data_IF_775267302615
#
_entry.id   IF_775267302615
#
_cell.length_a   1.000
_cell.length_b   1.000
_cell.length_c   1.000
_cell.angle_alpha   90.00
_cell.angle_beta   90.00
_cell.angle_gamma   90.00
#
_symmetry.space_group_name_H-M   'P 1'
#
loop_
_entity.id
_entity.type
_entity.pdbx_description
1 polymer ?
#
# COMPACT_ATOMS: atom_id res chain seq x y z
N UNK A 1 -24.74 -12.96 39.41
CA UNK A 1 -24.14 -11.28 39.63
C UNK A 1 -24.70 -10.46 38.44
N UNK A 2 -25.66 -9.58 38.94
CA UNK A 2 -25.91 -8.51 38.44
C UNK A 2 -24.93 -7.52 38.47
N UNK A 3 -24.70 -6.76 37.05
CA UNK A 3 -24.35 -5.61 37.24
C UNK A 3 -24.53 -4.76 35.79
N UNK A 4 -25.36 -3.40 35.70
CA UNK A 4 -25.87 -3.21 34.79
C UNK A 4 -24.58 -1.91 34.34
N UNK A 5 -24.77 -1.41 33.29
CA UNK A 5 -24.79 -0.25 32.36
C UNK A 5 -24.20 0.93 33.08
N UNK A 6 -23.34 1.72 32.24
CA UNK A 6 -23.32 3.09 31.84
C UNK A 6 -22.65 3.56 30.50
N UNK A 7 -23.81 4.00 30.28
CA UNK A 7 -23.64 5.38 28.66
C UNK A 7 -23.16 6.14 28.74
N UNK A 8 -21.79 6.98 28.57
CA UNK A 8 -21.75 8.46 28.68
C UNK A 8 -20.89 8.45 27.35
N UNK A 9 -22.03 9.75 26.68
CA UNK A 9 -21.34 10.19 25.63
C UNK A 9 -21.47 11.65 25.90
N UNK A 10 -19.65 12.21 25.37
CA UNK A 10 -19.72 13.28 25.17
C UNK A 10 -19.01 13.89 23.51
N UNK A 11 -19.11 14.78 23.36
CA UNK A 11 -19.39 15.69 21.66
C UNK A 11 -18.28 16.96 22.78
N UNK A 12 -17.50 16.86 21.43
CA UNK A 12 -16.58 18.35 20.87
C UNK A 12 -15.28 18.15 21.86
N UNK A 13 -14.52 19.45 21.30
CA UNK A 13 -14.12 20.01 19.82
C UNK A 13 -13.27 19.88 18.83
N UNK A 14 -13.41 20.47 17.43
CA UNK A 14 -12.53 20.54 16.37
C UNK A 14 -11.99 21.51 16.53
N UNK A 15 -10.25 21.13 16.47
CA UNK A 15 -9.47 22.13 16.50
C UNK A 15 -8.07 22.22 15.90
N UNK A 16 -8.73 22.44 14.90
CA UNK A 16 -7.24 22.60 13.58
C UNK A 16 -6.86 23.47 13.85
N UNK A 17 -5.61 23.14 13.90
CA UNK A 17 -3.75 23.48 14.04
C UNK A 17 -2.98 23.30 13.00
N UNK A 18 -3.64 23.46 11.43
CA UNK A 18 -2.37 23.39 10.61
C UNK A 18 -1.02 23.89 10.62
N UNK A 19 -0.30 22.93 11.45
CA UNK A 19 1.02 22.71 10.89
C UNK A 19 1.59 22.60 9.72
N UNK A 20 1.59 23.78 8.88
CA UNK A 20 2.25 24.01 7.36
C UNK A 20 3.76 23.47 7.74
N UNK A 21 4.48 22.58 7.12
CA UNK A 21 5.89 22.06 6.78
C UNK A 21 6.15 22.62 5.58
N UNK A 22 6.50 23.51 4.90
CA UNK A 22 7.05 24.01 3.59
C UNK A 22 8.32 22.88 3.19
N UNK A 23 7.83 22.38 2.30
CA UNK A 23 9.22 21.85 1.71
C UNK A 23 9.66 22.40 0.60
N UNK A 24 11.57 22.61 1.36
CA UNK A 24 12.38 23.43 0.79
C UNK A 24 12.46 23.48 -0.29
N UNK A 25 12.05 24.49 -1.24
CA UNK A 25 12.63 24.70 -2.23
C UNK A 25 14.64 24.66 -2.46
N UNK A 26 15.43 24.05 -3.26
CA UNK A 26 16.40 24.30 -3.41
C UNK A 26 17.06 23.88 -5.12
N UNK A 27 17.13 25.26 -5.71
CA UNK A 27 17.52 25.92 -6.67
C UNK A 27 19.20 25.28 -7.30
N UNK A 28 18.97 24.50 -8.17
CA UNK A 28 20.57 24.58 -8.90
C UNK A 28 20.73 25.91 -10.11
N UNK A 29 21.82 26.52 -9.62
CA UNK A 29 22.53 27.38 -10.45
C UNK A 29 23.51 27.43 -10.92
N UNK A 30 24.01 27.74 -11.88
CA UNK A 30 25.38 28.25 -12.50
C UNK A 30 26.02 27.37 -13.03
N UNK A 31 26.67 27.16 -14.13
CA UNK A 31 27.03 28.16 -15.39
C UNK A 31 27.14 28.33 -16.58
N UNK A 32 27.09 29.14 -17.38
CA UNK A 32 27.50 29.73 -18.78
C UNK A 32 28.34 29.67 -18.86
N UNK A 33 28.53 29.58 -20.33
CA UNK A 33 30.15 30.52 -21.15
C UNK A 33 29.72 30.30 -23.08
N UNK A 34 28.73 31.16 -23.55
CA UNK A 34 29.51 32.54 -24.32
C UNK A 34 29.41 31.65 -25.71
N UNK A 35 28.14 31.91 -26.77
CA UNK A 35 28.34 32.89 -27.91
C UNK A 35 29.02 31.93 -29.01
N UNK A 36 29.01 32.72 -30.12
CA UNK A 36 27.93 33.67 -30.79
C UNK A 36 27.36 33.40 -32.49
N UNK A 37 26.59 34.86 -32.34
CA UNK A 37 26.04 35.62 -33.34
C UNK A 37 25.20 35.30 -34.63
N UNK A 38 23.88 35.57 -34.98
CA UNK A 38 23.62 36.43 -35.68
C UNK A 38 21.98 36.94 -36.27
N UNK A 39 21.44 38.08 -35.83
CA UNK A 39 21.19 38.80 -36.44
C UNK A 39 19.86 39.20 -37.67
N UNK A 40 18.69 39.80 -37.28
CA UNK A 40 18.31 40.58 -38.64
C UNK A 40 16.70 40.28 -38.22
N UNK A 41 16.65 41.98 -37.59
CA UNK A 41 15.37 42.91 -37.74
C UNK A 41 13.90 42.02 -38.36
N UNK A 42 12.99 43.03 -38.37
CA UNK A 42 12.56 44.38 -37.85
C UNK A 42 10.77 44.54 -38.26
N UNK A 43 10.27 45.20 -37.22
CA UNK A 43 8.93 45.93 -37.92
C UNK A 43 7.84 45.50 -37.85
N UNK A 44 6.93 46.07 -37.25
CA UNK A 44 5.57 47.33 -37.41
C UNK A 44 4.59 47.10 -36.34
N UNK A 45 4.36 47.81 -35.73
CA UNK A 45 3.67 48.55 -35.18
C UNK A 45 1.54 48.17 -35.78
N UNK A 46 1.26 48.11 -34.64
CA UNK A 46 -0.26 49.15 -34.83
C UNK A 46 -1.75 48.68 -34.33
N UNK A 47 -2.38 48.74 -33.18
CA UNK A 47 -3.76 48.70 -32.72
C UNK A 47 -4.71 48.90 -33.65
N UNK A 48 -5.50 48.01 -33.68
CA UNK A 48 -7.17 48.50 -33.39
C UNK A 48 -8.07 47.65 -32.69
N UNK A 49 -8.87 48.45 -32.32
CA UNK A 49 -9.98 48.27 -31.43
C UNK A 49 -10.77 47.32 -31.83
N UNK A 50 -11.64 46.68 -30.52
CA UNK A 50 -13.07 46.39 -30.36
C UNK A 50 -13.77 45.63 -31.48
N UNK A 51 -15.17 44.41 -31.66
CA UNK A 51 -16.07 44.49 -30.90
C UNK A 51 -16.82 43.03 -31.44
N UNK A 52 -17.55 43.44 -30.12
CA UNK A 52 -18.26 42.22 -29.81
C UNK A 52 -18.95 40.91 -31.21
N UNK A 53 -19.30 40.15 -30.35
CA UNK A 53 -20.99 39.06 -31.11
C UNK A 53 -20.06 37.95 -31.71
N UNK A 54 -20.28 36.53 -31.59
CA UNK A 54 -21.99 36.29 -31.19
C UNK A 54 -21.85 34.59 -31.09
N UNK A 55 -22.81 34.07 -29.89
CA UNK A 55 -23.15 32.45 -29.52
C UNK A 55 -22.84 31.75 -30.80
N UNK A 56 -22.43 30.60 -30.24
CA UNK A 56 -22.63 28.70 -30.39
C UNK A 56 -21.32 28.40 -30.02
N UNK A 57 -21.99 27.41 -29.19
CA UNK A 57 -23.02 26.36 -29.58
C UNK A 57 -21.82 25.07 -29.00
N UNK A 58 -22.70 23.79 -28.06
CA UNK A 58 -21.76 22.51 -27.88
C UNK A 58 -20.54 22.93 -27.32
N UNK A 59 -20.25 21.87 -26.34
CA UNK A 59 -20.86 20.36 -26.07
C UNK A 59 -19.83 19.95 -24.39
N UNK A 60 -20.88 19.75 -23.97
CA UNK A 60 -21.03 19.62 -22.70
C UNK A 60 -19.88 17.94 -23.19
N UNK A 61 -18.47 18.00 -23.07
CA UNK A 61 -17.45 16.54 -22.80
C UNK A 61 -17.50 16.07 -21.62
N UNK A 62 -18.81 15.11 -21.47
CA UNK A 62 -19.14 14.27 -20.93
C UNK A 62 -18.04 13.29 -21.48
N UNK A 63 -16.70 12.88 -20.63
CA UNK A 63 -15.81 12.43 -20.89
C UNK A 63 -16.27 10.93 -20.51
N UNK A 64 -16.92 10.13 -21.13
CA UNK A 64 -17.34 8.94 -20.86
C UNK A 64 -16.01 7.96 -20.55
N UNK A 65 -15.67 8.60 -19.07
CA UNK A 65 -14.09 7.56 -19.28
C UNK A 65 -14.84 6.48 -19.18
N UNK A 66 -14.53 5.32 -20.04
CA UNK A 66 -14.42 4.03 -20.54
C UNK A 66 -13.75 3.52 -18.92
N UNK A 67 -14.34 2.37 -18.07
CA UNK A 67 -13.36 2.18 -17.43
C UNK A 67 -12.35 1.51 -17.35
N UNK A 68 -11.22 1.60 -16.76
CA UNK A 68 -9.70 1.47 -17.70
C UNK A 68 -9.32 0.35 -17.74
N UNK A 69 -10.00 -0.66 -16.86
CA UNK A 69 -10.04 -1.50 -17.10
C UNK A 69 -11.31 -3.01 -16.78
N UNK A 70 -11.42 -4.04 -17.42
CA UNK A 70 -12.44 -5.37 -17.31
C UNK A 70 -11.59 -5.92 -16.38
N UNK A 71 -12.38 -7.27 -15.22
CA UNK A 71 -12.82 -7.32 -14.28
C UNK A 71 -11.50 -8.64 -14.23
N UNK A 72 -11.15 -9.33 -15.95
CA UNK A 72 -10.17 -10.29 -15.62
C UNK A 72 -8.81 -9.28 -15.56
N UNK A 73 -8.56 -8.00 -16.16
CA UNK A 73 -7.10 -7.32 -16.13
C UNK A 73 -7.08 -7.17 -14.89
N UNK A 74 -8.18 -6.69 -13.93
CA UNK A 74 -8.00 -6.16 -12.39
C UNK A 74 -7.54 -7.48 -11.79
N UNK A 75 -8.08 -8.54 -11.74
CA UNK A 75 -7.75 -10.03 -11.63
C UNK A 75 -6.02 -10.66 -11.88
N UNK A 76 -5.49 -10.00 -13.24
CA UNK A 76 -4.80 -10.64 -13.92
C UNK A 76 -3.21 -9.57 -13.20
N UNK A 77 -3.57 -8.23 -12.81
CA UNK A 77 -2.81 -7.59 -12.16
C UNK A 77 -2.48 -8.12 -10.92
N UNK A 78 -3.51 -8.41 -9.94
CA UNK A 78 -3.44 -8.54 -8.29
C UNK A 78 -2.45 -9.79 -8.61
N UNK A 79 -3.11 -11.24 -9.29
CA UNK A 79 -2.47 -12.46 -10.10
C UNK A 79 -0.70 -11.92 -10.04
N UNK A 80 -0.58 -11.27 -10.91
CA UNK A 80 0.82 -10.82 -11.03
C UNK A 80 1.56 -10.17 -10.20
N UNK A 81 0.86 -9.76 -9.53
CA UNK A 81 1.61 -9.27 -7.88
C UNK A 81 1.05 -9.93 -7.07
N UNK A 82 0.66 -11.17 -6.79
CA UNK A 82 0.61 -12.57 -5.84
C UNK A 82 1.76 -13.51 -6.14
N UNK A 83 2.08 -13.93 -7.20
CA UNK A 83 2.78 -14.34 -8.08
C UNK A 83 4.42 -14.27 -7.96
N UNK A 84 4.59 -12.50 -7.84
CA UNK A 84 5.49 -11.60 -7.39
C UNK A 84 5.85 -12.19 -6.13
N UNK A 85 4.98 -11.84 -5.09
CA UNK A 85 5.15 -11.80 -3.89
C UNK A 85 5.57 -13.77 -3.15
N UNK A 86 5.23 -14.92 -4.16
CA UNK A 86 5.81 -16.01 -4.14
C UNK A 86 6.84 -16.36 -4.17
N UNK A 87 7.69 -15.68 -4.93
CA UNK A 87 9.09 -15.44 -5.11
C UNK A 87 9.90 -15.06 -4.04
N UNK A 88 9.11 -14.28 -3.26
CA UNK A 88 9.97 -13.84 -1.99
C UNK A 88 9.65 -14.46 -0.59
N UNK A 89 8.62 -14.47 -0.03
CA UNK A 89 8.31 -14.94 1.15
C UNK A 89 6.64 -15.64 1.29
N UNK A 90 5.93 -15.36 0.39
CA UNK A 90 4.59 -16.20 0.24
C UNK A 90 4.89 -17.55 -0.11
N UNK A 91 4.24 -18.68 0.05
CA UNK A 91 4.01 -20.29 -0.08
C UNK A 91 3.44 -19.97 -1.68
N UNK A 92 3.98 -20.53 -2.53
CA UNK A 92 3.13 -20.75 -4.11
C UNK A 92 1.97 -21.86 -3.59
N UNK A 93 1.82 -22.72 -2.81
CA UNK A 93 0.94 -23.66 -2.80
C UNK A 93 -0.19 -23.10 -2.01
N UNK A 94 0.13 -21.76 -1.56
CA UNK A 94 -1.39 -21.20 -0.56
C UNK A 94 -1.91 -20.07 -2.01
N UNK A 95 -1.47 -20.01 -2.64
CA UNK A 95 -1.95 -18.94 -4.00
C UNK A 95 -3.14 -19.90 -4.87
N UNK A 96 -4.28 -19.17 -4.43
CA UNK A 96 -5.74 -20.09 -4.83
C UNK A 96 -5.86 -18.89 -6.00
N UNK A 97 -6.21 -19.86 -7.32
CA UNK A 97 -6.91 -19.06 -8.40
C UNK A 97 -8.46 -19.34 -8.49
N UNK A 98 -8.89 -18.55 -8.64
CA UNK A 98 -11.06 -18.84 -9.42
C UNK A 98 -11.02 -20.20 -10.32
N UNK A 99 -11.85 -20.90 -10.27
CA UNK A 99 -12.62 -21.33 -11.24
C UNK A 99 -13.14 -20.58 -12.62
N UNK A 100 -13.31 -20.99 -13.60
CA UNK A 100 -14.21 -20.13 -14.66
C UNK A 100 -15.35 -19.63 -14.25
N UNK A 101 -16.12 -20.30 -13.63
CA UNK A 101 -17.79 -19.82 -12.64
C UNK A 101 -17.40 -18.87 -11.66
N UNK A 102 -16.29 -18.62 -11.18
CA UNK A 102 -15.62 -17.82 -10.11
C UNK A 102 -16.18 -18.46 -8.69
N UNK A 103 -15.94 -18.33 -7.35
CA UNK A 103 -16.19 -19.17 -6.26
C UNK A 103 -17.10 -19.50 -5.87
N UNK A 104 -17.45 -20.96 -5.63
CA UNK A 104 -18.37 -21.74 -5.20
C UNK A 104 -19.08 -21.12 -4.50
N UNK A 105 -17.76 -20.70 -2.55
CA UNK A 105 -18.30 -20.40 -1.26
C UNK A 105 -19.08 -18.75 -1.76
N UNK A 106 -18.99 -18.03 -2.31
CA UNK A 106 -19.32 -16.82 -2.68
C UNK A 106 -20.68 -16.75 -3.54
N UNK A 107 -21.96 -17.18 -3.12
CA UNK A 107 -22.91 -17.70 -3.06
C UNK A 107 -23.51 -16.21 -3.73
N UNK A 108 -25.01 -16.08 -4.11
CA UNK A 108 -25.87 -15.48 -4.73
C UNK A 108 -26.65 -14.94 -3.67
N UNK A 109 -27.15 -15.79 -2.83
CA UNK A 109 -27.55 -15.38 -1.68
C UNK A 109 -26.39 -14.67 -0.51
N UNK A 110 -25.45 -14.79 -0.38
CA UNK A 110 -24.38 -14.34 0.91
C UNK A 110 -24.19 -13.15 0.25
N UNK A 111 -23.96 -13.02 -1.48
CA UNK A 111 -23.32 -11.86 -1.97
C UNK A 111 -24.70 -11.00 -2.09
N UNK A 112 -25.99 -11.04 -1.66
CA UNK A 112 -26.68 -10.15 -1.75
C UNK A 112 -27.11 -9.78 -0.70
N UNK A 113 -26.47 -9.76 0.24
CA UNK A 113 -26.49 -8.73 1.62
C UNK A 113 -25.57 -7.91 1.27
N UNK A 114 -24.48 -7.67 0.35
CA UNK A 114 -23.48 -6.65 -0.23
C UNK A 114 -24.20 -5.68 -1.13
N UNK A 115 -24.50 -4.29 -0.65
CA UNK A 115 -24.50 -2.92 -1.51
C UNK A 115 -23.59 -2.59 -2.74
N UNK A 116 -23.00 -3.41 -3.25
CA UNK A 116 -21.91 -3.52 -4.40
C UNK A 116 -22.30 -3.69 -5.75
N UNK A 117 -21.51 -3.21 -7.17
CA UNK A 117 -21.76 -2.66 -8.21
C UNK A 117 -21.85 -4.35 -8.53
N UNK A 118 -22.64 -4.62 -9.72
CA UNK A 118 -22.11 -6.00 -10.49
C UNK A 118 -21.03 -6.44 -11.14
N UNK A 119 -19.68 -5.33 -11.24
CA UNK A 119 -18.52 -4.95 -11.48
C UNK A 119 -17.97 -5.72 -10.03
N UNK A 120 -17.84 -5.62 -9.18
CA UNK A 120 -17.22 -5.72 -7.63
C UNK A 120 -17.68 -7.33 -7.70
N UNK A 121 -19.37 -7.18 -7.52
CA UNK A 121 -19.48 -8.95 -7.64
C UNK A 121 -18.84 -9.48 -8.36
N UNK A 122 -18.60 -9.44 -9.54
CA UNK A 122 -17.84 -10.46 -10.54
C UNK A 122 -16.71 -10.44 -10.06
N UNK A 123 -15.73 -9.26 -9.89
CA UNK A 123 -14.76 -9.37 -9.34
C UNK A 123 -14.00 -10.46 -7.95
N UNK A 124 -15.23 -10.22 -6.71
CA UNK A 124 -14.54 -11.01 -5.65
C UNK A 124 -15.35 -12.34 -6.20
N UNK A 125 -15.65 -12.62 -7.28
CA UNK A 125 -15.62 -14.27 -7.49
C UNK A 125 -14.95 -14.45 -8.24
N UNK A 126 -13.53 -13.51 -9.11
CA UNK A 126 -12.40 -14.27 -9.51
C UNK A 126 -11.31 -13.94 -8.94
N UNK A 127 -11.05 -12.84 -7.89
CA UNK A 127 -9.80 -12.37 -7.23
C UNK A 127 -9.06 -13.72 -6.76
N UNK A 128 -7.85 -13.96 -6.92
CA UNK A 128 -7.07 -14.60 -6.51
C UNK A 128 -6.44 -14.60 -4.74
N UNK A 129 -6.49 -15.39 -4.19
CA UNK A 129 -5.89 -15.28 -2.79
C UNK A 129 -5.30 -16.22 -2.18
N UNK A 130 -4.47 -15.74 -1.32
CA UNK A 130 -3.87 -17.06 -0.17
C UNK A 130 -4.69 -17.70 0.74
N UNK A 131 -4.96 -18.95 0.68
CA UNK A 131 -5.25 -19.54 1.74
C UNK A 131 -4.55 -19.54 2.90
N UNK A 132 -4.45 -18.46 3.90
CA UNK A 132 -3.79 -17.95 4.42
C UNK A 132 -4.04 -19.50 5.97
N UNK A 133 -2.42 -20.40 6.28
CA UNK A 133 -2.75 -20.96 7.18
C UNK A 133 -1.88 -20.63 8.22
N UNK A 134 -1.31 -19.69 8.64
CA UNK A 134 -0.53 -19.16 9.34
C UNK A 134 -0.46 -17.40 9.19
N UNK A 135 -0.89 -17.01 10.02
CA UNK A 135 -0.84 -15.68 10.18
C UNK A 135 0.68 -15.36 10.75
N UNK A 136 1.93 -14.58 10.03
CA UNK A 136 1.99 -13.41 10.24
C UNK A 136 2.60 -12.84 8.76
N UNK A 137 2.40 -12.66 7.50
CA UNK A 137 2.73 -12.89 6.47
C UNK A 137 2.65 -11.78 5.68
N UNK A 138 2.65 -10.86 6.15
CA UNK A 138 2.15 -9.29 5.70
C UNK A 138 2.66 -9.13 4.23
N UNK A 139 1.88 -8.29 2.99
CA UNK A 139 2.24 -8.03 2.21
C UNK A 139 2.71 -6.33 2.35
N UNK A 140 2.40 -5.82 3.22
CA UNK A 140 2.55 -4.14 3.70
C UNK A 140 2.92 -4.16 5.03
N UNK A 141 3.91 -3.03 5.59
CA UNK A 141 4.02 -2.94 6.98
C UNK A 141 2.39 -3.32 7.64
N UNK A 142 2.90 -3.96 9.00
CA UNK A 142 1.38 -4.19 9.79
C UNK A 142 -0.03 -4.90 8.79
N UNK A 143 -0.51 -4.60 7.62
CA UNK A 143 -1.02 -4.97 6.95
C UNK A 143 -1.24 -6.71 5.90
N UNK A 144 -2.13 -7.27 6.16
CA UNK A 144 -2.99 -8.50 5.86
C UNK A 144 -3.87 -8.42 4.61
N UNK A 145 -3.69 -9.10 3.80
CA UNK A 145 -4.30 -9.33 2.47
C UNK A 145 -5.90 -9.95 2.98
N UNK A 146 -7.06 -9.61 2.45
CA UNK A 146 -8.04 -10.16 2.81
C UNK A 146 -8.56 -11.01 2.10
N UNK A 147 -8.95 -12.36 2.78
CA UNK A 147 -9.21 -13.49 2.31
C UNK A 147 -10.94 -13.67 1.60
N UNK A 148 -11.32 -12.86 0.30
CA UNK A 148 -12.23 -12.33 0.11
C UNK A 148 -13.17 -13.57 -0.31
N UNK A 149 -12.37 -14.71 -0.92
CA UNK A 149 -13.11 -15.32 -1.41
C UNK A 149 -13.87 -16.71 -0.31
N UNK A 150 -13.20 -16.52 0.90
CA UNK A 150 -13.82 -17.15 2.41
C UNK A 150 -14.84 -16.62 3.35
N UNK A 151 -15.08 -14.72 2.54
CA UNK A 151 -16.12 -14.35 3.42
C UNK A 151 -17.25 -15.24 3.82
N UNK A 152 -17.90 -15.03 5.17
CA UNK A 152 -18.63 -15.69 5.66
C UNK A 152 -19.88 -14.39 5.69
N UNK A 153 -21.30 -14.59 6.50
CA UNK A 153 -22.13 -13.61 6.54
C UNK A 153 -21.93 -12.47 6.95
N UNK A 154 -20.57 -12.52 8.42
CA UNK A 154 -19.87 -11.56 9.28
C UNK A 154 -19.28 -10.81 8.60
N UNK A 155 -18.41 -11.31 7.84
CA UNK A 155 -17.36 -10.28 7.02
C UNK A 155 -17.89 -9.53 5.93
N UNK A 156 -19.44 -10.07 5.63
CA UNK A 156 -19.99 -9.01 4.90
C UNK A 156 -20.99 -8.20 5.22
N UNK A 157 -20.94 -8.23 6.74
CA UNK A 157 -21.42 -6.99 7.75
C UNK A 157 -20.40 -6.60 7.57
N UNK A 158 -19.35 -6.89 8.19
CA UNK A 158 -18.27 -5.96 8.18
C UNK A 158 -17.66 -4.77 7.06
N UNK A 159 -17.35 -5.36 6.01
CA UNK A 159 -17.50 -4.90 4.67
C UNK A 159 -18.79 -3.44 4.69
N UNK A 160 -19.96 -4.06 5.01
CA UNK A 160 -21.28 -3.11 4.97
C UNK A 160 -20.63 -1.88 5.75
N UNK A 161 -19.63 -2.26 7.65
CA UNK A 161 -19.59 -1.41 8.12
C UNK A 161 -18.33 -0.17 8.04
N UNK A 162 -17.94 -0.75 7.14
CA UNK A 162 -16.27 0.02 6.97
C UNK A 162 -16.91 1.12 6.10
N UNK A 163 -17.35 1.21 5.01
CA UNK A 163 -18.16 1.68 4.32
C UNK A 163 -18.42 3.12 5.11
N UNK A 164 -19.07 2.72 6.28
CA UNK A 164 -19.57 4.43 7.00
C UNK A 164 -18.91 4.57 7.96
N UNK A 165 -17.36 4.35 8.24
CA UNK A 165 -16.47 4.57 9.34
C UNK A 165 -15.54 5.19 9.03
N UNK A 166 -15.26 5.00 7.98
CA UNK A 166 -13.86 5.87 7.24
C UNK A 166 -14.15 7.02 6.62
N UNK A 167 -14.01 8.19 7.05
CA UNK A 167 -14.48 9.58 6.30
C UNK A 167 -13.52 9.88 5.68
N UNK A 168 -13.05 8.93 4.27
CA UNK A 168 -12.17 9.57 4.09
C UNK A 168 -12.34 10.61 2.91
N UNK A 169 -11.62 11.38 3.26
CA UNK A 169 -12.03 13.10 3.37
C UNK A 169 -11.41 13.30 1.93
N UNK A 170 -12.72 13.20 0.88
CA UNK A 170 -12.72 13.13 -0.19
C UNK A 170 -12.63 14.76 -0.41
N UNK A 171 -11.87 14.99 -1.59
CA UNK A 171 -11.51 16.60 -1.94
C UNK A 171 -12.98 16.35 -3.41
N UNK A 172 -14.46 16.57 -3.01
CA UNK A 172 -15.54 17.03 -4.08
C UNK A 172 -16.83 15.93 -3.41
N UNK A 173 -17.13 15.60 -4.78
CA UNK A 173 -18.57 14.60 -4.25
C UNK A 173 -18.27 12.97 -3.73
N UNK A 174 -19.14 12.62 -2.78
CA UNK A 174 -18.69 11.49 -2.10
C UNK A 174 -18.75 10.07 -3.08
N UNK A 175 -17.81 9.63 -3.22
CA UNK A 175 -17.94 8.60 -3.97
C UNK A 175 -18.39 7.81 -3.93
N UNK A 176 -19.53 6.61 -4.78
CA UNK A 176 -20.32 5.65 -4.96
C UNK A 176 -19.49 4.48 -4.29
N UNK A 177 -19.52 4.36 -2.99
CA UNK A 177 -19.12 3.37 -2.64
C UNK A 177 -19.28 2.06 -2.68
N UNK A 178 -20.60 1.42 -3.71
CA UNK A 178 -21.08 0.41 -4.60
C UNK A 178 -19.67 -0.23 -5.50
N UNK A 179 -18.43 0.81 -5.25
CA UNK A 179 -17.71 0.52 -6.73
C UNK A 179 -16.48 0.34 -5.98
N UNK A 180 -16.28 0.28 -4.32
CA UNK A 180 -15.09 -0.46 -3.69
C UNK A 180 -15.07 -1.60 -2.76
N UNK A 181 -13.97 -1.95 -3.11
CA UNK A 181 -13.94 -3.25 -1.80
C UNK A 181 -12.39 -3.06 -1.73
N UNK A 182 -12.31 -3.79 0.33
CA UNK A 182 -10.95 -3.51 0.74
C UNK A 182 -10.42 -4.84 0.17
N UNK A 183 -9.27 -4.67 -0.22
CA UNK A 183 -8.01 -5.38 -0.58
C UNK A 183 -7.32 -6.34 0.55
N UNK A 184 -6.79 -4.81 1.31
CA UNK A 184 -6.00 -5.07 2.92
C UNK A 184 -6.47 -4.70 4.43
N UNK A 185 -6.71 -5.33 5.25
CA UNK A 185 -6.44 -4.82 6.72
C UNK A 185 -5.28 -4.18 7.31
N UNK A 186 -5.46 -3.15 7.80
CA UNK A 186 -4.00 -2.74 8.55
C UNK A 186 -4.92 -2.71 10.24
N UNK A 187 -4.00 -3.32 11.12
CA UNK A 187 -4.08 -3.56 12.72
C UNK A 187 -3.52 -2.60 13.20
N UNK A 188 -3.14 -1.55 13.03
CA UNK A 188 -2.53 -0.71 14.33
C UNK A 188 -1.67 0.86 13.56
N UNK A 189 -1.19 1.84 14.03
CA UNK A 189 -1.02 2.85 13.72
C UNK A 189 0.26 2.49 12.56
N UNK A 190 0.33 2.67 11.57
CA UNK A 190 1.46 2.80 10.35
C UNK A 190 0.78 1.86 9.39
N UNK A 191 -0.09 0.81 9.61
CA UNK A 191 -0.65 -0.01 9.01
C UNK A 191 -1.54 0.63 7.62
N UNK A 192 -1.62 0.00 6.71
CA UNK A 192 -2.18 -0.02 5.15
C UNK A 192 -3.11 -0.32 4.95
N UNK A 193 -4.57 0.25 4.83
CA UNK A 193 -6.00 -0.55 4.79
C UNK A 193 -5.77 -0.19 3.12
N UNK A 194 -6.16 -0.57 2.48
CA UNK A 194 -6.01 -0.59 0.67
C UNK A 194 -7.54 -0.89 -0.19
N UNK A 195 -7.82 -0.44 -0.35
CA UNK A 195 -9.57 -0.45 -1.25
C UNK A 195 -8.84 -0.06 -2.42
N UNK A 196 -9.97 -0.93 -3.64
CA UNK A 196 -9.71 -0.93 -4.75
C UNK A 196 -11.26 -0.28 -5.27
N UNK A 197 -11.00 0.51 -5.75
CA UNK A 197 -12.29 1.45 -6.98
C UNK A 197 -12.39 0.45 -8.33
N UNK A 198 -13.13 -0.79 -8.08
CA UNK A 198 -12.98 -1.72 -9.09
C UNK A 198 -13.41 -0.99 -10.58
N UNK A 199 -14.68 -0.39 -10.36
CA UNK A 199 -15.16 0.93 -11.49
C UNK A 199 -13.86 1.14 -12.61
N UNK A 200 -12.81 2.12 -11.84
CA UNK A 200 -11.86 3.11 -12.53
C UNK A 200 -10.38 2.21 -12.43
N UNK A 201 -10.28 1.18 -11.47
CA UNK A 201 -8.83 0.70 -10.93
C UNK A 201 -7.91 1.38 -10.20
N UNK A 202 -8.21 2.10 -9.45
CA UNK A 202 -7.72 2.90 -8.42
C UNK A 202 -7.42 2.21 -7.07
N UNK A 203 -6.02 2.25 -6.57
CA UNK A 203 -5.93 1.55 -5.32
C UNK A 203 -5.93 2.85 -4.40
N UNK A 204 -6.92 3.04 -3.41
CA UNK A 204 -6.71 4.05 -2.16
C UNK A 204 -5.85 2.98 -1.23
N UNK A 205 -4.65 3.75 -0.56
CA UNK A 205 -3.78 3.32 0.27
C UNK A 205 -4.03 4.20 1.62
N UNK A 206 -4.40 3.73 2.50
CA UNK A 206 -4.48 4.55 3.90
C UNK A 206 -3.41 4.20 4.93
N UNK A 207 -2.73 4.68 5.16
CA UNK A 207 -1.82 4.70 6.68
C UNK A 207 -2.83 4.62 7.62
N UNK A 208 -3.06 4.04 8.67
CA UNK A 208 -3.79 4.03 9.88
C UNK A 208 -2.91 5.11 10.83
N UNK A 209 -3.68 6.17 11.68
CA UNK A 209 -3.04 7.50 11.81
C UNK A 209 -2.31 8.11 10.92
N UNK A 210 -1.72 8.27 9.66
CA UNK A 210 -1.39 9.16 9.21
C UNK A 210 -2.16 9.56 8.01
N UNK A 211 -1.44 9.61 7.05
CA UNK A 211 -2.06 10.90 5.86
C UNK A 211 -2.43 9.62 4.52
N UNK A 212 -3.66 9.67 3.99
CA UNK A 212 -4.20 9.36 2.87
C UNK A 212 -3.56 9.95 1.86
N UNK A 213 -3.30 9.31 1.07
CA UNK A 213 -2.31 8.91 -0.54
C UNK A 213 -3.52 9.41 -1.56
N UNK A 214 -3.68 10.08 -2.63
CA UNK A 214 -4.22 10.38 -3.97
C UNK A 214 -4.64 9.03 -4.20
N UNK A 215 -5.94 8.55 -4.39
CA UNK A 215 -5.97 7.10 -5.32
C UNK A 215 -4.57 7.17 -6.93
N UNK A 216 -4.52 6.19 -6.58
CA UNK A 216 -3.46 5.86 -7.95
C UNK A 216 -3.85 4.80 -8.71
N UNK A 217 -3.32 4.68 -9.57
CA UNK A 217 -3.77 3.26 -10.66
C UNK A 217 -2.95 2.10 -10.13
N UNK A 218 -4.14 1.26 -10.20
CA UNK A 218 -3.55 -0.25 -9.52
C UNK A 218 -2.33 -0.98 -9.75
N UNK A 219 -1.83 -0.79 -11.34
CA UNK A 219 -0.86 -1.37 -11.66
C UNK A 219 -0.01 -0.43 -11.59
N UNK A 220 0.04 0.91 -11.33
CA UNK A 220 1.33 1.90 -10.51
C UNK A 220 1.35 1.46 -9.56
N UNK A 221 0.18 0.89 -8.86
CA UNK A 221 0.39 0.91 -7.24
C UNK A 221 1.30 -0.27 -7.00
N UNK A 222 1.11 -1.40 -7.79
CA UNK A 222 1.32 -2.68 -7.48
C UNK A 222 3.01 -3.13 -8.26
N UNK A 223 3.31 -2.04 -8.89
CA UNK A 223 4.78 -2.13 -9.79
C UNK A 223 5.73 -0.92 -8.63
N UNK A 224 4.82 0.06 -8.10
CA UNK A 224 5.85 0.73 -6.88
C UNK A 224 6.18 -0.46 -5.91
N UNK A 225 5.07 -1.70 -5.27
CA UNK A 225 5.25 -2.27 -3.95
C UNK A 225 6.27 -2.99 -4.57
N UNK A 226 5.90 -4.02 -5.62
CA UNK A 226 7.23 -4.62 -6.26
C UNK A 226 8.72 -4.10 -6.31
N UNK A 227 8.76 -2.76 -6.68
CA UNK A 227 10.38 -1.98 -6.59
C UNK A 227 10.76 -1.55 -5.23
N UNK A 228 9.70 -1.41 -4.24
CA UNK A 228 9.79 -1.31 -2.82
C UNK A 228 10.50 -2.34 -1.88
N UNK A 229 9.87 -4.04 -2.87
CA UNK A 229 10.53 -4.98 -2.02
C UNK A 229 11.72 -5.32 -2.83
N UNK A 230 11.94 -4.86 -4.12
CA UNK A 230 13.51 -5.41 -4.67
C UNK A 230 14.43 -4.19 -4.28
N UNK A 231 14.20 -3.11 -4.01
CA UNK A 231 14.83 -2.12 -3.27
C UNK A 231 15.13 -2.37 -1.64
N UNK A 232 14.33 -3.24 -0.99
CA UNK A 232 14.02 -3.94 0.31
C UNK A 232 13.88 -2.38 1.38
N UNK A 233 13.04 -1.77 0.90
CA UNK A 233 12.19 -0.61 1.30
C UNK A 233 10.98 -1.35 1.99
N UNK A 234 10.56 -2.54 1.47
CA UNK A 234 9.59 -3.30 2.04
C UNK A 234 10.44 -4.56 2.24
N UNK A 235 10.57 -5.19 3.89
CA UNK A 235 11.15 -6.34 3.61
C UNK A 235 10.78 -7.23 4.47
N UNK A 236 10.52 -8.39 4.14
CA UNK A 236 9.70 -9.63 4.94
C UNK A 236 10.69 -10.29 5.73
N UNK A 237 10.31 -10.71 6.88
CA UNK A 237 10.91 -11.37 7.82
C UNK A 237 10.48 -12.92 7.83
N UNK A 238 10.80 -14.13 8.54
CA UNK A 238 10.15 -14.95 8.97
C UNK A 238 9.22 -15.11 9.40
N UNK A 239 8.12 -16.30 9.66
CA UNK A 239 7.16 -16.44 10.82
C UNK A 239 6.81 -16.05 12.10
N UNK A 240 6.35 -14.91 12.24
CA UNK A 240 6.40 -14.17 14.08
C UNK A 240 7.00 -12.67 13.51
N UNK A 241 7.65 -12.23 12.18
CA UNK A 241 8.45 -11.01 12.23
C UNK A 241 7.36 -10.32 11.28
N UNK A 242 6.78 -8.94 11.53
CA UNK A 242 6.22 -8.30 10.54
C UNK A 242 6.93 -7.44 9.56
N UNK A 243 6.40 -7.35 8.38
CA UNK A 243 7.12 -6.71 6.99
C UNK A 243 7.57 -5.75 7.65
N UNK A 244 9.12 -5.35 7.44
CA UNK A 244 9.38 -3.76 7.99
C UNK A 244 9.30 -2.98 6.68
N UNK A 245 8.88 -1.51 7.00
CA UNK A 245 9.30 -0.63 6.00
C UNK A 245 9.92 -0.04 6.70
N UNK A 246 11.21 0.47 5.58
CA UNK A 246 11.90 0.67 5.53
C UNK A 246 12.49 2.57 5.21
N UNK A 247 11.49 2.90 4.06
CA UNK A 247 11.25 3.92 3.12
C UNK A 247 12.08 5.15 3.45
N UNK A 248 12.11 5.61 4.79
CA UNK A 248 12.47 6.89 5.49
C UNK A 248 14.40 6.46 5.32
N UNK A 249 14.86 5.74 5.44
CA UNK A 249 16.12 5.10 5.45
C UNK A 249 17.11 5.35 3.75
N UNK A 250 17.79 5.89 3.83
CA UNK A 250 18.71 6.18 2.67
C UNK A 250 19.75 4.87 2.32
N UNK A 251 20.05 4.13 1.69
CA UNK A 251 21.28 3.41 1.10
C UNK A 251 22.24 4.11 1.55
N UNK A 252 23.22 3.09 2.33
CA UNK A 252 24.36 3.52 2.61
C UNK A 252 25.70 2.57 1.80
N UNK A 253 27.01 2.86 1.48
CA UNK A 253 28.17 2.39 0.33
C UNK A 253 28.53 0.98 1.60
N UNK A 254 29.00 0.04 0.71
CA UNK A 254 29.11 -1.30 1.59
C UNK A 254 30.28 -1.35 2.54
N UNK A 255 30.79 0.28 2.70
CA UNK A 255 31.89 -0.25 3.29
C UNK A 255 31.66 0.58 4.93
N UNK A 256 30.34 1.32 4.68
CA UNK A 256 29.98 1.87 5.76
C UNK A 256 28.91 1.12 6.67
N UNK A 257 28.25 -0.16 6.29
CA UNK A 257 27.84 -1.29 6.85
C UNK A 257 28.71 -2.07 7.94
N UNK A 258 28.14 -2.19 8.81
CA UNK A 258 28.51 -2.88 10.32
C UNK A 258 28.95 -4.53 10.04
N UNK A 259 29.56 -4.68 10.40
CA UNK A 259 29.84 -6.40 10.38
C UNK A 259 29.20 -6.48 11.44
N UNK A 260 29.16 -7.86 11.30
CA UNK A 260 28.48 -9.13 12.40
C UNK A 260 28.70 -9.24 13.70
N UNK A 261 30.09 -9.08 14.05
CA UNK A 261 31.05 -8.51 15.33
C UNK A 261 30.44 -7.49 15.48
N UNK A 262 30.33 -5.91 14.87
CA UNK A 262 30.10 -4.56 15.26
C UNK A 262 28.25 -4.94 15.57
N UNK A 263 27.49 -5.61 14.87
CA UNK A 263 25.82 -5.56 14.95
C UNK A 263 26.56 -6.41 16.08
N UNK A 264 26.26 -6.97 16.57
CA UNK A 264 26.24 -8.26 17.65
C UNK A 264 26.52 -7.43 18.98
N UNK A 265 27.85 -6.57 18.55
CA UNK A 265 28.19 -5.98 20.00
C UNK A 265 28.11 -4.64 20.28
N UNK A 266 26.61 -3.95 20.03
CA UNK A 266 25.75 -3.05 19.80
C UNK A 266 24.83 -3.30 21.60
N UNK A 267 24.93 -1.88 22.44
CA UNK A 267 24.47 -1.95 23.21
C UNK A 267 22.82 -1.92 23.55
N UNK A 268 22.47 -1.26 24.72
CA UNK A 268 20.67 -1.68 24.94
C UNK A 268 20.30 -0.34 24.13
N UNK A 269 20.81 0.19 23.15
CA UNK A 269 20.28 1.11 22.29
C UNK A 269 20.43 0.96 20.67
N UNK A 270 20.39 0.39 19.51
CA UNK A 270 20.60 0.35 18.51
C UNK A 270 20.53 1.65 17.66
N UNK A 271 21.32 1.91 16.66
CA UNK A 271 21.47 2.94 15.31
C UNK A 271 19.98 2.35 14.25
N UNK A 272 18.79 2.95 14.11
CA UNK A 272 18.05 2.21 13.22
C UNK A 272 18.84 1.85 11.69
N UNK A 273 19.44 3.52 11.33
CA UNK A 273 19.79 3.50 10.47
C UNK A 273 21.18 2.57 9.85
N UNK A 274 22.21 2.43 10.63
CA UNK A 274 23.14 1.50 10.78
C UNK A 274 22.55 0.07 10.60
N UNK A 275 21.65 -0.52 11.51
CA UNK A 275 21.41 -1.67 11.40
C UNK A 275 20.35 -2.37 10.67
N UNK A 276 19.53 -0.84 9.48
CA UNK A 276 18.93 -0.78 8.50
C UNK A 276 19.90 -1.59 7.13
N UNK A 277 20.55 -0.70 7.07
CA UNK A 277 22.00 -0.89 6.25
C UNK A 277 22.59 -2.61 6.26
N UNK A 278 22.79 -2.79 7.35
CA UNK A 278 23.25 -4.41 7.87
C UNK A 278 22.45 -5.47 6.90
N UNK A 279 21.10 -5.26 7.70
CA UNK A 279 19.65 -6.22 6.97
C UNK A 279 19.85 -6.38 5.74
N UNK A 280 19.97 -4.82 5.27
CA UNK A 280 19.24 -5.18 3.76
C UNK A 280 21.26 -5.62 3.01
N UNK A 281 22.11 -5.56 3.23
CA UNK A 281 23.55 -6.33 3.23
C UNK A 281 23.41 -7.85 3.06
N UNK A 282 22.59 -8.50 4.50
CA UNK A 282 22.10 -9.48 5.14
C UNK A 282 21.35 -10.14 3.89
N UNK A 283 20.03 -9.18 3.33
CA UNK A 283 19.30 -10.27 2.58
C UNK A 283 19.93 -10.54 0.57
N UNK A 284 20.73 -9.20 0.61
CA UNK A 284 21.25 -9.16 -0.20
C UNK A 284 22.27 -10.18 -0.84
N UNK A 285 22.90 -10.79 0.12
CA UNK A 285 23.94 -11.86 0.28
C UNK A 285 23.87 -13.47 0.29
N UNK A 286 22.02 -13.72 0.48
CA UNK A 286 20.92 -14.61 0.11
C UNK A 286 20.97 -14.71 -0.75
N UNK A 287 21.08 -13.80 -2.03
CA UNK A 287 20.86 -13.14 -3.39
C UNK A 287 19.24 -12.39 -3.83
N UNK A 288 18.72 -11.79 -2.81
CA UNK A 288 17.76 -11.16 -2.75
C UNK A 288 17.93 -9.87 -3.82
N UNK A 289 16.83 -10.28 -5.18
CA UNK A 289 15.24 -10.31 -5.08
C UNK A 289 15.57 -11.91 -5.91
N UNK A 290 15.93 -11.63 -6.66
CA UNK A 290 15.75 -12.76 -8.27
C UNK A 290 16.37 -14.52 -7.60
N UNK A 291 17.25 -14.43 -6.68
CA UNK A 291 17.55 -15.83 -6.63
C UNK A 291 17.94 -16.19 -4.87
N UNK A 292 17.02 -15.37 -4.32
CA UNK A 292 16.59 -15.42 -2.71
C UNK A 292 16.90 -16.90 -2.25
N UNK A 293 17.58 -17.29 -1.42
CA UNK A 293 17.29 -18.26 -0.27
C UNK A 293 16.81 -17.96 0.85
N UNK A 294 15.40 -18.23 1.06
CA UNK A 294 14.58 -17.70 1.93
C UNK A 294 15.06 -18.13 3.25
N UNK A 295 14.76 -19.79 3.15
CA UNK A 295 15.31 -20.48 4.15
C UNK A 295 16.30 -20.33 4.91
N UNK A 296 17.43 -20.10 4.19
CA UNK A 296 18.90 -19.74 4.86
C UNK A 296 18.60 -18.23 4.94
N UNK A 297 18.14 -17.36 4.48
CA UNK A 297 17.85 -16.25 5.26
C UNK A 297 17.32 -15.53 6.34
N UNK A 298 16.55 -16.29 6.66
CA UNK A 298 15.25 -16.29 7.80
C UNK A 298 15.68 -17.53 8.75
N UNK A 299 16.67 -18.27 9.06
CA UNK A 299 17.05 -18.79 9.63
C UNK A 299 18.05 -17.90 10.37
N UNK A 300 19.12 -16.80 9.57
CA UNK A 300 19.95 -16.27 9.98
C UNK A 300 19.17 -15.40 10.06
N UNK A 301 18.54 -14.87 10.17
CA UNK A 301 17.31 -13.76 10.70
C UNK A 301 16.98 -13.97 12.43
N UNK A 302 16.65 -15.11 12.11
CA UNK A 302 15.92 -15.50 13.75
C UNK A 302 17.29 -15.39 14.68
N UNK A 303 18.14 -16.74 13.84
CA UNK A 303 19.21 -16.34 15.19
C UNK A 303 20.11 -15.27 15.51
N UNK A 304 20.22 -14.14 14.57
CA UNK A 304 20.15 -12.44 14.86
C UNK A 304 19.55 -11.73 16.15
N UNK A 305 17.62 -12.02 16.04
CA UNK A 305 17.07 -11.84 16.68
C UNK A 305 17.16 -12.81 18.04
N UNK A 306 17.63 -13.97 18.00
CA UNK A 306 17.57 -14.66 19.42
C UNK A 306 19.06 -14.48 20.44
N UNK A 307 20.23 -13.76 19.22
CA UNK A 307 21.72 -13.40 19.78
C UNK A 307 21.28 -11.89 20.39
N UNK A 308 20.22 -11.11 20.27
CA UNK A 308 19.65 -9.59 20.16
C UNK A 308 18.55 -9.59 21.30
N UNK A 309 18.42 -10.94 21.87
CA UNK A 309 17.47 -10.79 22.88
C UNK A 309 17.21 -9.85 24.22
N UNK A 310 18.54 -9.47 24.47
CA UNK A 310 18.75 -8.62 25.88
C UNK A 310 18.53 -6.94 25.10
N UNK A 311 18.17 -6.79 24.02
CA UNK A 311 18.09 -5.10 23.65
C UNK A 311 16.79 -4.58 23.39
N UNK A 312 16.01 -3.37 23.83
CA UNK A 312 15.24 -2.70 23.80
C UNK A 312 14.35 -2.52 22.37
N UNK A 313 15.14 -2.47 21.70
CA UNK A 313 14.63 -2.30 20.25
C UNK A 313 15.14 -3.48 19.31
N UNK A 314 14.05 -4.18 18.25
CA UNK A 314 14.42 -4.86 17.46
C UNK A 314 14.11 -4.07 16.04
N UNK A 315 15.13 -4.73 15.24
CA UNK A 315 15.10 -4.13 13.71
C UNK A 315 14.11 -5.13 13.09
N UNK A 316 14.00 -6.09 13.49
CA UNK A 316 13.27 -7.23 12.79
C UNK A 316 11.44 -7.53 13.77
N UNK A 317 11.05 -6.38 13.68
CA UNK A 317 9.69 -6.09 14.73
C UNK A 317 8.79 -7.25 14.85
N UNK A 318 8.34 -8.29 15.79
CA UNK A 318 7.93 -9.15 16.52
C UNK A 318 6.37 -8.72 16.34
N UNK A 319 5.49 -9.78 16.22
CA UNK A 319 3.90 -9.43 16.52
C UNK A 319 4.05 -10.39 17.78
N UNK A 320 3.04 -9.60 19.00
CA UNK A 320 2.15 -10.10 20.10
C UNK A 320 1.39 -11.06 19.79
N UNK A 321 0.95 -12.30 19.41
CA UNK A 321 0.45 -12.97 18.89
C UNK A 321 -1.88 -12.50 19.01
N UNK A 322 -2.04 -12.42 18.72
CA UNK A 322 -3.52 -12.17 18.40
C UNK A 322 -4.42 -12.74 17.39
N UNK A 323 -4.54 -13.85 17.75
CA UNK A 323 -5.53 -14.28 17.24
C UNK A 323 -6.64 -13.61 16.43
N UNK A 324 -7.17 -13.99 14.99
CA UNK A 324 -8.58 -13.45 14.65
C UNK A 324 -9.70 -14.44 15.30
N UNK A 325 -10.56 -13.61 16.37
CA UNK A 325 -11.47 -14.67 16.93
C UNK A 325 -12.38 -14.98 15.82
N UNK A 326 -12.37 -16.45 15.46
CA UNK A 326 -13.13 -17.16 14.32
C UNK A 326 -14.31 -16.78 14.82
#
# INVERSE_FOLDING_TARGET
MTWNHHSVGESLPNGSSRRSSSASERSTQASLANGPASSQTSNHNSENDQNESDEEGSEAGSEVTRPAYTVQELVAIILDFYQFLTTLHFNPEDLKLAPPEGWPSLTPELLSGLDKSDKVIEFMRHIPYFKQRDWPVGFHYKSQLCDIPEYTPDDIKEEMSWGMDYDFDWEGAEPDQKHYIRLADGMESGAHLLWLNVKDGQIIDYELKGDSEDPVDIQVYFNRLKDQYRRLVLVPGPPGIITADWEEIDEVEDEEVLTEEQFLAQSEHIDRYENVAFARKLYRSFGWPDAFRREECWAEVERLQDAMEEMEEDIWEGSPLSTRHT
#
